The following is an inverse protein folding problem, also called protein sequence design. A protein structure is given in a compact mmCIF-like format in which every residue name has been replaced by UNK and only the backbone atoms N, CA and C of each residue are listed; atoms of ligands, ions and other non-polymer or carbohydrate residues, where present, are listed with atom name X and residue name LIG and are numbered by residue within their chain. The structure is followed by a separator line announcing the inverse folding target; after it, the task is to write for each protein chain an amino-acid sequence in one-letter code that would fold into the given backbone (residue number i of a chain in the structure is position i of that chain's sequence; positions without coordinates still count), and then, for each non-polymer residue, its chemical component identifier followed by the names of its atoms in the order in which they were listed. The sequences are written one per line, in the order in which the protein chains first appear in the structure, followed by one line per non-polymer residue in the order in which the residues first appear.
data_IF_122754507780
#
_entry.id   IF_122754507780
#
_cell.length_a   1.000
_cell.length_b   1.000
_cell.length_c   1.000
_cell.angle_alpha   90.00
_cell.angle_beta   90.00
_cell.angle_gamma   90.00
#
_symmetry.space_group_name_H-M   'P 1'
#
loop_
_entity.id
_entity.type
_entity.pdbx_description
1 polymer ?
#
# COMPACT_ATOMS: atom_id res chain seq x y z
N UNK A 1 -36.89 18.61 -19.26
CA UNK A 1 -35.10 18.75 -18.82
C UNK A 1 -35.14 17.79 -17.73
N UNK A 2 -34.72 16.35 -18.44
CA UNK A 2 -34.69 15.38 -16.98
C UNK A 2 -32.89 14.97 -16.96
N UNK A 3 -32.14 15.62 -15.76
CA UNK A 3 -30.99 15.16 -15.55
C UNK A 3 -30.74 13.80 -14.79
N UNK A 4 -30.35 13.03 -15.84
CA UNK A 4 -29.97 11.62 -15.25
C UNK A 4 -29.17 11.53 -14.85
N UNK A 5 -29.20 11.40 -13.80
CA UNK A 5 -27.97 11.27 -12.10
C UNK A 5 -26.87 10.37 -12.84
N UNK A 6 -25.72 10.76 -12.99
CA UNK A 6 -24.60 9.52 -13.39
C UNK A 6 -24.43 8.65 -12.07
N UNK A 7 -24.76 7.72 -12.34
CA UNK A 7 -24.46 6.89 -11.12
C UNK A 7 -22.92 6.34 -11.31
N UNK A 8 -22.02 6.52 -10.60
CA UNK A 8 -20.76 6.57 -10.86
C UNK A 8 -20.50 4.65 -10.70
N UNK A 9 -19.69 4.65 -11.72
CA UNK A 9 -19.42 2.75 -11.92
C UNK A 9 -19.09 2.21 -10.86
N UNK A 10 -19.87 0.99 -9.81
CA UNK A 10 -19.25 0.46 -9.04
C UNK A 10 -17.80 -0.16 -9.76
N UNK A 11 -16.80 0.37 -9.61
CA UNK A 11 -16.00 -0.83 -9.55
C UNK A 11 -15.64 -1.48 -8.50
N UNK A 12 -16.15 -2.69 -8.69
CA UNK A 12 -15.24 -3.82 -7.80
C UNK A 12 -14.16 -3.35 -7.19
N UNK A 13 -13.95 -3.23 -6.20
CA UNK A 13 -12.54 -2.66 -6.03
C UNK A 13 -11.44 -4.04 -6.82
N UNK A 14 -10.55 -3.58 -7.28
CA UNK A 14 -9.12 -4.00 -8.13
C UNK A 14 -8.52 -4.73 -6.86
N UNK A 15 -8.49 -5.89 -6.56
CA UNK A 15 -7.91 -6.41 -5.79
C UNK A 15 -6.56 -6.00 -4.67
N UNK A 16 -6.94 -4.94 -3.68
CA UNK A 16 -5.98 -3.95 -3.74
C UNK A 16 -6.78 -2.80 -2.05
N UNK A 17 -5.80 -2.21 -1.24
CA UNK A 17 -6.12 -1.15 -0.30
C UNK A 17 -5.87 0.24 -0.57
N UNK A 18 -6.83 1.02 -0.77
CA UNK A 18 -7.05 2.10 -1.49
C UNK A 18 -6.03 3.21 -0.49
N UNK A 19 -5.25 3.94 -1.14
CA UNK A 19 -4.34 4.84 -0.37
C UNK A 19 -4.58 6.02 -0.70
N UNK A 20 -4.64 7.79 -0.38
CA UNK A 20 -4.83 9.23 -0.66
C UNK A 20 -3.33 9.29 -0.71
N UNK A 21 -2.41 10.04 -1.34
CA UNK A 21 -1.39 10.35 -1.31
C UNK A 21 -0.98 11.48 -2.43
N UNK A 22 -1.18 12.87 -1.82
CA UNK A 22 -1.26 14.07 -2.64
C UNK A 22 -2.71 14.44 -2.96
N UNK A 23 -3.61 13.45 -2.75
CA UNK A 23 -4.58 14.70 -3.60
C UNK A 23 -5.03 13.28 -4.38
N UNK A 24 -3.88 12.31 -4.92
CA UNK A 24 -4.28 11.42 -5.77
C UNK A 24 -4.68 9.96 -4.78
N UNK A 25 -5.57 9.07 -5.49
CA UNK A 25 -5.70 7.80 -4.88
C UNK A 25 -4.92 6.59 -5.50
N UNK A 26 -4.11 5.83 -4.65
CA UNK A 26 -3.05 4.92 -5.34
C UNK A 26 -4.17 3.41 -4.95
N UNK A 27 -3.65 2.11 -5.44
CA UNK A 27 -3.95 1.10 -5.01
C UNK A 27 -2.80 -0.08 -4.25
N UNK A 28 -2.64 -0.28 -3.21
CA UNK A 28 -1.88 -1.05 -2.60
C UNK A 28 -1.91 -2.68 -3.15
N UNK A 29 -1.38 -3.26 -4.37
CA UNK A 29 -1.53 -4.78 -4.45
C UNK A 29 -0.40 -5.00 -4.20
N UNK A 30 -0.36 -6.31 -2.88
CA UNK A 30 0.82 -7.46 -2.53
C UNK A 30 1.21 -7.78 -3.78
N UNK A 31 2.79 -8.06 -4.02
CA UNK A 31 3.61 -8.89 -5.01
C UNK A 31 4.15 -9.73 -4.56
N UNK A 32 4.99 -10.81 -5.08
CA UNK A 32 5.90 -11.38 -4.83
C UNK A 32 7.60 -10.69 -4.63
N UNK A 33 7.76 -9.77 -4.93
CA UNK A 33 8.67 -9.06 -4.91
C UNK A 33 8.91 -8.19 -3.52
N UNK A 34 7.31 -7.41 -3.77
CA UNK A 34 7.64 -6.14 -2.83
C UNK A 34 7.11 -6.88 -1.59
N UNK A 35 7.10 -8.24 -1.48
CA UNK A 35 7.33 -8.23 -0.45
C UNK A 35 8.62 -9.91 0.52
N UNK A 36 9.38 -9.82 -1.19
CA UNK A 36 10.85 -10.21 -0.62
C UNK A 36 11.22 -8.57 0.11
N UNK A 37 11.42 -7.58 -0.81
CA UNK A 37 11.88 -6.18 0.14
C UNK A 37 11.42 -6.02 1.10
N UNK A 38 9.75 -6.28 1.89
CA UNK A 38 9.59 -6.05 2.89
C UNK A 38 10.51 -6.58 3.88
N UNK A 39 9.98 -8.09 3.71
CA UNK A 39 10.94 -9.01 4.45
C UNK A 39 12.29 -8.69 5.14
N UNK A 40 13.02 -8.53 3.69
CA UNK A 40 14.50 -8.28 3.94
C UNK A 40 14.53 -6.77 4.93
N UNK A 41 13.50 -6.00 4.54
CA UNK A 41 13.40 -4.70 4.70
C UNK A 41 13.30 -4.11 6.67
N UNK A 42 12.53 -5.06 7.03
CA UNK A 42 11.92 -5.36 8.50
C UNK A 42 12.17 -6.61 9.45
N UNK A 43 12.89 -7.55 8.55
CA UNK A 43 13.56 -8.52 9.22
C UNK A 43 12.38 -9.40 9.28
N UNK A 44 11.25 -9.71 8.35
CA UNK A 44 10.27 -10.24 7.89
C UNK A 44 8.61 -9.64 8.12
N UNK A 45 7.71 -10.32 7.78
CA UNK A 45 6.41 -9.48 7.68
C UNK A 45 5.79 -9.55 8.85
N UNK A 46 6.46 -9.86 9.92
CA UNK A 46 5.73 -10.04 11.37
C UNK A 46 6.28 -9.17 12.58
N UNK A 47 7.29 -8.46 12.16
CA UNK A 47 8.14 -7.49 12.28
C UNK A 47 7.66 -6.09 11.86
N UNK A 48 7.40 -6.42 10.31
CA UNK A 48 7.13 -4.84 9.61
C UNK A 48 5.57 -4.90 10.15
N UNK A 49 4.19 -5.68 10.62
CA UNK A 49 3.06 -5.57 11.04
C UNK A 49 3.17 -4.76 12.43
N UNK A 50 4.00 -5.52 13.53
CA UNK A 50 4.09 -4.81 14.31
C UNK A 50 4.55 -3.03 14.70
N UNK A 51 5.41 -2.54 13.45
CA UNK A 51 5.38 -1.26 13.26
C UNK A 51 4.64 -0.77 12.93
N UNK A 52 3.69 -1.38 11.87
CA UNK A 52 2.37 -0.58 11.52
C UNK A 52 1.59 -0.17 12.78
N UNK A 53 1.33 -1.42 13.90
CA UNK A 53 0.32 -1.08 14.58
C UNK A 53 1.03 -0.29 15.77
N UNK A 54 2.45 -0.04 15.69
CA UNK A 54 3.10 0.74 16.90
C UNK A 54 2.95 2.59 16.03
N UNK A 55 2.26 2.40 15.00
CA UNK A 55 2.02 3.61 14.73
C UNK A 55 3.45 4.28 14.08
N UNK A 56 4.48 3.38 13.76
CA UNK A 56 5.84 3.55 13.29
C UNK A 56 5.64 4.55 11.83
N UNK A 57 5.57 5.67 11.70
CA UNK A 57 5.85 6.44 10.24
C UNK A 57 6.67 6.00 9.25
N UNK A 58 7.74 5.84 9.99
CA UNK A 58 9.28 5.44 8.98
C UNK A 58 8.88 4.04 8.27
N UNK A 59 8.10 2.94 9.34
CA UNK A 59 7.88 1.64 8.75
C UNK A 59 6.40 1.57 7.49
N UNK A 60 5.87 2.63 8.40
CA UNK A 60 4.33 2.81 7.11
C UNK A 60 4.87 3.24 6.08
N UNK A 61 5.73 4.36 5.95
CA UNK A 61 5.65 5.12 5.06
C UNK A 61 6.92 4.43 4.24
N UNK A 62 8.04 3.70 4.71
CA UNK A 62 8.47 2.69 3.53
C UNK A 62 8.03 1.68 3.23
N UNK A 63 6.88 0.73 4.24
CA UNK A 63 6.05 -0.35 3.72
C UNK A 63 5.35 0.31 2.25
N UNK A 64 4.28 1.54 2.49
CA UNK A 64 3.83 2.06 1.88
C UNK A 64 4.63 1.96 -0.01
N UNK A 65 6.25 2.62 0.59
CA UNK A 65 7.22 2.85 -0.92
C UNK A 65 6.97 1.96 -1.41
N UNK A 66 7.77 1.03 -0.93
CA UNK A 66 8.09 -0.77 -0.90
C UNK A 66 6.22 -0.99 -2.16
N UNK A 67 5.44 -0.66 -1.51
CA UNK A 67 4.10 -1.25 -2.15
C UNK A 67 3.65 -0.66 -3.69
N UNK A 68 3.77 0.47 -3.43
CA UNK A 68 4.11 1.60 -4.90
C UNK A 68 5.27 1.07 -5.76
N UNK A 69 5.82 -0.34 -5.51
CA UNK A 69 6.82 -0.38 -6.39
C UNK A 69 8.32 0.29 -6.72
N UNK A 70 8.02 0.95 -5.51
CA UNK A 70 9.66 1.96 -6.07
C UNK A 70 10.48 1.11 -4.86
N UNK A 71 11.73 1.45 -5.47
CA UNK A 71 12.84 0.67 -5.25
C UNK A 71 13.71 1.56 -3.94
N UNK A 72 13.86 0.74 -2.74
CA UNK A 72 14.03 1.52 -1.46
C UNK A 72 15.71 1.93 -1.33
N UNK A 73 16.05 2.01 -2.42
CA UNK A 73 17.60 2.18 -2.92
C UNK A 73 17.46 3.97 -2.66
N UNK A 74 17.11 4.09 -3.19
CA UNK A 74 16.61 5.83 -3.25
C UNK A 74 16.49 6.39 -2.05
N UNK A 75 17.16 6.26 -0.84
CA UNK A 75 16.49 7.33 0.15
C UNK A 75 16.06 8.38 0.36
N UNK A 76 15.96 9.42 -0.35
CA UNK A 76 15.07 10.35 -0.79
C UNK A 76 14.15 10.33 -1.32
N UNK A 77 13.60 9.12 -1.76
CA UNK A 77 12.32 9.09 -2.62
C UNK A 77 11.48 8.10 -1.33
N UNK A 78 12.26 7.46 -0.40
CA UNK A 78 12.05 6.98 0.77
C UNK A 78 11.28 7.97 1.48
N UNK A 79 12.22 9.06 2.11
CA UNK A 79 11.59 10.06 3.24
C UNK A 79 10.56 11.15 2.35
N UNK A 80 10.64 11.05 0.92
CA UNK A 80 9.35 11.64 0.22
C UNK A 80 8.54 10.72 0.43
N UNK A 81 8.17 9.58 0.13
CA UNK A 81 7.12 8.68 0.68
C UNK A 81 6.78 8.97 1.81
N UNK A 82 7.52 8.77 2.87
CA UNK A 82 7.54 9.07 4.01
C UNK A 82 6.68 11.01 5.10
N UNK A 83 7.27 11.53 4.14
CA UNK A 83 6.22 13.23 4.05
C UNK A 83 4.74 13.23 3.04
N UNK A 84 5.31 12.09 2.53
CA UNK A 84 3.29 12.28 2.18
C UNK A 84 2.50 11.73 2.78
N UNK A 85 2.96 10.55 3.08
CA UNK A 85 1.84 9.75 4.43
C UNK A 85 1.97 11.06 5.56
N UNK A 86 2.98 11.23 5.89
CA UNK A 86 3.07 12.44 7.07
C UNK A 86 2.00 13.88 6.80
N UNK A 87 1.88 13.95 5.45
CA UNK A 87 1.08 15.31 5.06
C UNK A 87 -0.40 14.61 5.00
N UNK A 88 -0.46 13.67 4.82
CA UNK A 88 -2.29 13.29 4.38
C UNK A 88 -2.71 12.48 5.70
N UNK A 89 -3.71 11.73 5.59
CA UNK A 89 -4.12 11.16 6.79
C UNK A 89 -3.17 9.55 7.61
N UNK A 90 -2.06 9.70 8.01
CA UNK A 90 -2.07 8.81 8.90
C UNK A 90 -2.10 7.28 9.07
N UNK A 91 -3.46 7.87 9.70
CA UNK A 91 -4.57 6.87 10.03
C UNK A 91 -4.78 5.43 8.50
N UNK A 92 -5.95 6.77 7.55
CA UNK A 92 -5.83 5.62 6.08
C UNK A 92 -4.46 5.11 6.01
N UNK A 93 -3.35 5.48 5.71
CA UNK A 93 -2.12 5.11 5.43
C UNK A 93 -1.87 3.80 6.22
N UNK A 94 -1.71 3.80 7.61
CA UNK A 94 -1.85 2.48 8.65
C UNK A 94 -2.34 1.71 8.82
N UNK A 95 -3.57 1.88 8.10
CA UNK A 95 -4.75 0.88 7.79
C UNK A 95 -4.69 0.41 6.38
N UNK A 96 -4.22 1.03 5.78
CA UNK A 96 -3.94 0.56 4.46
C UNK A 96 -2.73 -0.31 4.29
N UNK A 97 -1.77 0.29 5.12
CA UNK A 97 -0.11 -1.01 5.09
C UNK A 97 -1.20 -2.00 6.11
N UNK A 98 -1.14 -2.03 6.95
CA UNK A 98 -1.74 -3.04 8.09
C UNK A 98 -2.40 -4.22 6.78
N UNK A 99 -3.45 -3.62 5.77
CA UNK A 99 -4.32 -4.51 5.24
C UNK A 99 -3.38 -5.44 4.23
N UNK A 100 -2.92 -4.22 3.71
CA UNK A 100 -1.69 -4.83 2.52
C UNK A 100 -0.98 -6.08 3.00
N UNK A 101 -0.27 -5.93 4.31
CA UNK A 101 0.81 -7.12 4.92
C UNK A 101 -0.22 -8.06 5.17
N UNK A 102 -1.36 -8.19 5.20
CA UNK A 102 -2.40 -8.89 5.98
C UNK A 102 -2.68 -9.91 4.60
N UNK A 103 -3.18 -9.29 4.14
CA UNK A 103 -3.38 -9.87 2.67
C UNK A 103 -2.38 -10.37 1.86
N UNK A 104 -0.92 -10.19 2.17
CA UNK A 104 0.03 -10.62 1.69
C UNK A 104 0.70 -11.70 2.39
N UNK A 105 0.60 -11.41 3.90
CA UNK A 105 0.65 -12.93 5.08
C UNK A 105 -0.15 -13.79 4.49
N UNK A 106 -1.73 -13.71 3.88
CA UNK A 106 -2.68 -14.74 3.47
C UNK A 106 -2.22 -15.31 1.99
N UNK A 107 -1.15 -14.82 1.35
CA UNK A 107 -1.23 -15.58 -0.02
C UNK A 107 -2.00 -15.03 -1.10
N UNK A 108 -3.21 -13.68 -1.02
CA UNK A 108 -3.50 -12.93 -1.42
C UNK A 108 -2.49 -11.97 -2.42
N UNK A 109 -1.48 -12.47 -3.00
CA UNK A 109 -0.83 -11.34 -3.85
C UNK A 109 -1.53 -11.67 -5.18
N UNK A 110 -1.73 -10.55 -6.18
CA UNK A 110 -2.01 -10.53 -7.52
C UNK A 110 -1.70 -11.84 -8.33
N UNK A 111 -3.00 -12.41 -8.42
CA UNK A 111 -2.70 -13.88 -8.69
C UNK A 111 -2.23 -13.86 -10.26
N UNK A 112 -0.89 -14.37 -10.21
CA UNK A 112 -0.89 -14.23 -11.85
C UNK A 112 -1.81 -14.70 -12.80
N UNK A 113 -1.71 -13.39 -13.95
CA UNK A 113 -2.39 -13.56 -14.83
C UNK A 113 -2.34 -14.85 -15.64
N UNK A 114 -3.40 -15.46 -15.87
CA UNK A 114 -3.05 -17.08 -16.29
C UNK A 114 -2.40 -16.35 -17.86
N UNK A 115 -1.59 -16.65 -18.51
CA UNK A 115 -1.07 -16.28 -20.00
C UNK A 115 -1.94 -17.41 -20.92
N UNK A 116 -2.70 -16.78 -20.94
CA UNK A 116 -3.27 -17.40 -22.07
C UNK A 116 -5.11 -16.96 -22.59
#
# INVERSE_FOLDING_TARGET
MTTKKATAPKTTPAAGHPLTLNGETVMLVPTARAMMDISQAFGGLVPAIQRVQAFDVNAVGGIIHIALGRPRTNAKMVEKTVAEVCAGDLTEATVAAAGYLSDAMSGKSEAQKPAA
#
